data_IF_105877607151
#
_entry.id   IF_105877607151
#
_cell.length_a   1.000
_cell.length_b   1.000
_cell.length_c   1.000
_cell.angle_alpha   90.00
_cell.angle_beta   90.00
_cell.angle_gamma   90.00
#
_symmetry.space_group_name_H-M   'P 1'
#
loop_
_entity.id
_entity.type
_entity.pdbx_description
1 polymer ?
#
# COMPACT_ATOMS: atom_id res chain seq x y z
N UNK A 1 48.09 -25.84 -2.12
CA UNK A 1 46.95 -26.12 -1.19
C UNK A 1 46.09 -26.03 -1.62
N UNK A 2 45.01 -26.87 -2.58
CA UNK A 2 43.71 -26.79 -2.69
C UNK A 2 42.57 -26.45 -2.32
N UNK A 3 41.79 -25.81 -2.34
CA UNK A 3 40.75 -24.94 -1.63
C UNK A 3 39.67 -26.25 -1.01
N UNK A 4 39.34 -26.43 0.44
CA UNK A 4 38.73 -27.88 0.84
C UNK A 4 37.25 -27.02 1.32
N UNK A 5 36.41 -28.04 0.97
CA UNK A 5 35.04 -27.44 1.88
C UNK A 5 34.98 -26.91 2.96
N UNK A 6 36.19 -27.22 4.10
CA UNK A 6 36.36 -26.59 5.14
C UNK A 6 36.59 -25.18 5.94
N UNK A 7 37.07 -25.02 4.23
CA UNK A 7 37.35 -23.04 4.89
C UNK A 7 36.35 -22.03 5.18
N UNK A 8 36.48 -21.50 6.40
CA UNK A 8 35.47 -21.07 6.29
C UNK A 8 35.61 -19.46 5.69
N UNK A 9 35.07 -19.18 4.84
CA UNK A 9 34.75 -17.88 3.77
C UNK A 9 34.63 -16.51 4.72
N UNK A 10 34.35 -16.56 5.78
CA UNK A 10 34.53 -15.22 6.49
C UNK A 10 35.35 -15.10 7.35
N UNK A 11 36.16 -14.47 7.70
CA UNK A 11 37.27 -14.26 8.59
C UNK A 11 36.63 -13.61 10.03
N UNK A 12 36.40 -14.56 11.40
CA UNK A 12 36.18 -14.25 12.15
C UNK A 12 36.79 -13.30 12.75
N UNK A 13 36.49 -11.96 12.44
CA UNK A 13 36.92 -10.40 13.24
C UNK A 13 36.44 -10.25 14.63
N UNK A 14 36.52 -10.82 15.51
CA UNK A 14 36.56 -10.54 16.87
C UNK A 14 36.29 -8.96 17.23
N UNK A 15 35.08 -8.03 16.31
CA UNK A 15 34.73 -6.72 16.82
C UNK A 15 34.14 -6.61 18.13
N UNK A 16 35.18 -5.92 19.44
CA UNK A 16 34.70 -5.47 20.13
C UNK A 16 33.10 -5.12 20.38
N UNK A 17 32.24 -6.08 20.66
CA UNK A 17 30.90 -5.65 20.33
C UNK A 17 29.81 -4.64 21.19
N UNK A 18 30.70 -4.10 22.36
CA UNK A 18 30.04 -2.77 23.60
C UNK A 18 29.95 -1.94 23.37
N UNK A 19 31.31 -1.16 23.18
CA UNK A 19 31.61 0.05 23.29
C UNK A 19 30.64 1.24 21.96
N UNK A 20 30.83 0.85 20.84
CA UNK A 20 30.43 1.01 19.67
C UNK A 20 29.27 1.08 19.42
N UNK A 21 28.42 0.37 20.16
CA UNK A 21 27.09 -0.12 19.96
C UNK A 21 26.01 0.77 21.01
N UNK A 22 26.33 1.93 22.02
CA UNK A 22 25.62 2.96 22.61
C UNK A 22 25.54 3.90 21.91
N UNK A 23 26.92 4.64 21.85
CA UNK A 23 26.56 5.76 21.04
C UNK A 23 25.88 5.62 19.84
N UNK A 24 25.72 4.92 19.20
CA UNK A 24 24.93 4.60 17.06
C UNK A 24 23.87 4.50 17.82
N UNK A 25 23.32 3.60 18.61
CA UNK A 25 21.73 3.48 19.34
C UNK A 25 20.78 5.02 19.88
N UNK A 26 21.81 5.20 20.76
CA UNK A 26 21.06 6.73 20.68
C UNK A 26 20.72 7.87 19.81
N UNK A 27 22.07 7.77 18.53
CA UNK A 27 21.58 8.52 17.37
C UNK A 27 20.83 8.11 16.48
N UNK A 28 20.64 6.57 16.17
CA UNK A 28 19.48 5.93 15.59
C UNK A 28 18.15 6.47 16.27
N UNK A 29 18.64 6.29 17.51
CA UNK A 29 17.08 6.20 18.10
C UNK A 29 16.51 8.10 17.60
N UNK A 30 17.31 9.21 18.00
CA UNK A 30 16.85 10.22 17.96
C UNK A 30 16.54 10.64 16.31
N UNK A 31 16.99 9.83 15.57
CA UNK A 31 17.20 10.14 14.20
C UNK A 31 15.68 9.18 13.72
N UNK A 32 15.58 8.03 14.28
CA UNK A 32 14.13 7.47 14.29
C UNK A 32 13.02 8.19 14.86
N UNK A 33 13.22 9.09 15.90
CA UNK A 33 12.34 9.51 16.34
C UNK A 33 11.80 10.62 15.86
N UNK A 34 12.63 11.77 15.34
CA UNK A 34 12.60 12.97 14.24
C UNK A 34 11.86 12.48 13.19
N UNK A 35 12.26 10.93 12.51
CA UNK A 35 11.25 10.59 11.14
C UNK A 35 9.97 10.29 11.97
N UNK A 36 9.59 9.90 12.82
CA UNK A 36 8.58 9.33 13.45
C UNK A 36 7.65 10.60 13.71
N UNK A 37 7.96 11.45 14.06
CA UNK A 37 6.67 12.37 13.67
C UNK A 37 6.06 13.07 12.76
N UNK A 38 6.34 13.36 11.42
CA UNK A 38 6.06 13.54 9.59
C UNK A 38 4.46 12.47 10.40
N UNK A 39 5.11 10.86 10.44
CA UNK A 39 4.54 8.96 10.58
C UNK A 39 3.33 9.30 11.04
N UNK A 40 3.79 9.72 12.23
CA UNK A 40 2.31 9.96 13.13
C UNK A 40 1.30 11.33 13.35
N UNK A 41 2.04 12.30 12.21
CA UNK A 41 0.98 13.64 11.86
C UNK A 41 0.55 12.95 11.01
N UNK A 42 0.97 11.81 10.48
CA UNK A 42 0.33 11.56 9.22
C UNK A 42 -1.00 10.42 9.41
N UNK A 43 -0.64 9.72 10.27
CA UNK A 43 -1.55 8.73 10.75
C UNK A 43 -2.95 9.17 11.52
N UNK A 44 -2.42 11.11 12.79
CA UNK A 44 -3.55 11.49 13.31
C UNK A 44 -4.29 12.06 12.28
N UNK A 45 -3.90 12.73 10.95
CA UNK A 45 -4.72 13.07 10.00
C UNK A 45 -5.74 12.16 9.63
N UNK A 46 -5.38 10.78 9.17
CA UNK A 46 -6.39 10.26 8.51
C UNK A 46 -6.98 9.36 9.17
N UNK A 47 -6.88 9.68 10.30
CA UNK A 47 -8.08 9.42 11.98
C UNK A 47 -9.28 10.20 12.07
N UNK A 48 -8.60 11.96 11.45
CA UNK A 48 -9.72 12.63 11.27
C UNK A 48 -10.50 12.62 10.09
N UNK A 49 -9.60 12.52 9.15
CA UNK A 49 -10.85 12.09 7.84
C UNK A 49 -11.68 10.90 7.92
N UNK A 50 -11.38 9.38 8.73
CA UNK A 50 -12.24 8.77 8.93
C UNK A 50 -13.66 8.95 9.61
N UNK A 51 -13.27 9.70 10.71
CA UNK A 51 -13.87 10.18 11.78
C UNK A 51 -15.09 11.43 10.45
N UNK A 52 -14.77 12.00 9.58
CA UNK A 52 -15.26 13.08 8.72
C UNK A 52 -16.38 11.36 8.29
N UNK A 53 -15.63 10.79 7.93
CA UNK A 53 -16.69 9.65 6.91
C UNK A 53 -18.10 9.42 7.88
N UNK A 54 -17.53 9.03 8.95
CA UNK A 54 -18.25 8.39 10.02
C UNK A 54 -19.28 9.34 10.21
N UNK A 55 -19.28 10.20 10.91
CA UNK A 55 -19.93 11.85 11.01
C UNK A 55 -21.02 12.00 9.76
N UNK A 56 -20.56 11.68 8.54
CA UNK A 56 -21.33 12.14 7.35
C UNK A 56 -22.38 10.73 7.30
N UNK A 57 -22.19 9.74 7.21
CA UNK A 57 -22.96 8.78 7.24
C UNK A 57 -23.78 8.34 8.85
N UNK A 58 -23.07 9.05 9.75
CA UNK A 58 -24.19 9.13 11.12
C UNK A 58 -25.66 9.97 10.80
N UNK A 59 -25.88 10.55 9.50
CA UNK A 59 -26.96 11.05 9.17
C UNK A 59 -27.78 10.78 8.14
N UNK A 60 -27.43 9.90 7.06
CA UNK A 60 -27.91 9.30 6.33
C UNK A 60 -28.79 8.02 6.43
N UNK A 61 -30.06 8.22 5.93
CA UNK A 61 -31.11 6.87 6.32
C UNK A 61 -30.34 5.57 5.81
N UNK A 62 -30.99 4.35 6.08
CA UNK A 62 -30.95 3.35 6.32
C UNK A 62 -30.46 2.73 5.07
N UNK A 63 -31.00 2.87 3.85
CA UNK A 63 -30.77 2.76 2.28
C UNK A 63 -29.70 3.33 1.83
N UNK A 64 -29.68 4.98 1.87
CA UNK A 64 -28.81 5.63 1.21
C UNK A 64 -26.81 5.03 2.02
N UNK A 65 -27.27 4.82 3.38
CA UNK A 65 -25.82 4.24 4.33
C UNK A 65 -25.80 3.27 3.49
N UNK A 66 -26.24 1.73 3.47
CA UNK A 66 -26.14 0.66 2.91
C UNK A 66 -25.28 0.78 1.41
N UNK A 67 -26.60 1.65 0.72
CA UNK A 67 -25.48 1.78 -1.20
C UNK A 67 -24.74 2.42 -1.13
N UNK A 68 -24.10 3.44 -0.13
CA UNK A 68 -22.86 4.08 -0.06
C UNK A 68 -21.96 2.90 0.48
N UNK A 69 -22.05 2.54 1.62
CA UNK A 69 -20.85 1.16 2.02
C UNK A 69 -20.93 0.04 0.93
N UNK A 70 -22.15 -0.03 0.72
CA UNK A 70 -21.41 -1.70 -0.38
C UNK A 70 -20.73 -0.60 -2.13
N UNK A 71 -21.15 0.28 -2.18
CA UNK A 71 -20.26 0.49 -3.21
C UNK A 71 -19.11 1.17 -3.03
N UNK A 72 -19.07 1.95 -1.77
CA UNK A 72 -17.28 2.24 -1.30
C UNK A 72 -16.38 0.69 -1.34
N UNK A 73 -17.54 -0.43 -0.49
CA UNK A 73 -16.73 -1.33 -0.15
C UNK A 73 -15.83 -1.81 -1.65
N UNK A 74 -16.81 -2.21 -2.95
CA UNK A 74 -17.17 -2.47 -3.87
C UNK A 74 -15.64 -1.75 -4.42
N UNK A 75 -15.18 -0.50 -4.56
CA UNK A 75 -14.47 0.49 -4.94
C UNK A 75 -13.19 0.11 -4.62
N UNK A 76 -13.35 -0.06 -3.11
CA UNK A 76 -12.22 -0.46 -2.59
C UNK A 76 -11.66 -1.69 -2.47
N UNK A 77 -12.28 -2.54 -2.60
CA UNK A 77 -11.82 -4.07 -2.87
C UNK A 77 -11.30 -3.94 -4.65
N UNK A 78 -11.71 -3.71 -4.87
CA UNK A 78 -11.63 -3.56 -7.01
C UNK A 78 -10.19 -3.07 -6.91
N UNK A 79 -9.83 -1.43 -6.49
CA UNK A 79 -8.77 -1.06 -6.63
C UNK A 79 -7.70 -1.51 -5.59
N UNK A 80 -7.55 -1.65 -4.65
CA UNK A 80 -6.88 -1.95 -3.64
C UNK A 80 -5.97 -3.29 -3.56
N UNK A 81 -7.21 -4.43 -4.36
CA UNK A 81 -6.26 -5.59 -3.94
C UNK A 81 -5.08 -5.30 -5.68
N UNK A 82 -5.34 -4.89 -6.50
CA UNK A 82 -4.29 -4.28 -7.36
C UNK A 82 -3.32 -3.25 -7.23
N UNK A 83 -3.58 -2.61 -6.42
CA UNK A 83 -2.54 -1.58 -6.02
C UNK A 83 -1.69 -2.23 -5.09
N UNK A 84 -1.69 -2.76 -3.81
CA UNK A 84 -1.55 -3.55 -3.05
C UNK A 84 -0.40 -4.66 -3.49
N UNK A 85 -0.89 -5.52 -4.32
CA UNK A 85 -0.36 -6.55 -5.70
C UNK A 85 0.87 -5.55 -6.14
N UNK A 86 0.72 -4.87 -6.82
CA UNK A 86 1.83 -3.99 -7.69
C UNK A 86 3.10 -3.68 -6.94
N UNK A 87 2.48 -3.03 -5.48
CA UNK A 87 3.38 -2.46 -4.44
C UNK A 87 4.32 -3.49 -3.81
N UNK A 88 3.63 -5.15 -3.58
CA UNK A 88 4.31 -5.78 -3.26
C UNK A 88 5.27 -6.38 -4.19
N UNK A 89 5.25 -6.31 -5.51
CA UNK A 89 5.82 -6.93 -6.44
C UNK A 89 6.89 -5.72 -6.85
N UNK A 90 6.72 -4.26 -6.50
CA UNK A 90 7.33 -3.20 -6.45
C UNK A 90 8.69 -3.28 -5.64
N UNK A 91 7.81 -3.61 -4.38
CA UNK A 91 9.32 -3.71 -3.28
C UNK A 91 10.06 -4.92 -3.75
N UNK A 92 9.73 -5.87 -4.31
CA UNK A 92 10.88 -7.34 -4.34
C UNK A 92 11.55 -6.37 -5.39
N UNK A 93 11.09 -6.13 -6.44
CA UNK A 93 11.63 -5.43 -7.95
C UNK A 93 12.77 -4.74 -7.45
N UNK A 94 12.61 -3.38 -6.84
CA UNK A 94 13.18 -2.29 -6.10
C UNK A 94 14.62 -3.15 -5.49
N UNK A 95 13.87 -4.06 -4.59
CA UNK A 95 15.17 -4.70 -3.38
C UNK A 95 16.20 -5.39 -4.38
N UNK A 96 16.01 -6.19 -5.20
CA UNK A 96 16.54 -6.79 -6.53
C UNK A 96 17.54 -5.85 -7.53
N UNK A 97 16.60 -4.67 -7.88
CA UNK A 97 17.55 -3.86 -8.79
C UNK A 97 18.57 -3.09 -8.09
N UNK A 98 17.99 -2.61 -7.03
CA UNK A 98 19.07 -2.20 -5.94
C UNK A 98 20.41 -2.42 -5.78
N UNK A 99 20.07 -4.12 -5.53
CA UNK A 99 21.69 -5.06 -4.99
C UNK A 99 22.18 -5.36 -6.28
N UNK A 100 21.47 -5.84 -7.08
CA UNK A 100 21.67 -6.63 -8.30
C UNK A 100 22.12 -5.82 -9.67
N UNK A 101 21.91 -4.29 -9.14
CA UNK A 101 22.48 -3.67 -10.62
C UNK A 101 23.58 -2.58 -10.44
N UNK A 102 24.37 -2.10 -11.02
CA UNK A 102 25.45 -0.87 -10.75
C UNK A 102 24.51 0.42 -10.66
N UNK A 103 23.60 0.17 -11.91
CA UNK A 103 22.47 1.32 -12.16
C UNK A 103 21.62 1.80 -11.52
N UNK A 104 20.79 2.34 -10.79
CA UNK A 104 19.80 2.79 -9.65
C UNK A 104 18.62 3.11 -10.67
N UNK A 105 19.10 3.36 -11.88
CA UNK A 105 17.75 4.17 -12.66
C UNK A 105 16.93 3.13 -13.33
N UNK A 106 17.35 1.88 -13.42
CA UNK A 106 16.40 0.61 -12.98
C UNK A 106 15.32 0.47 -12.45
N UNK A 107 14.90 1.38 -10.84
CA UNK A 107 14.14 1.17 -9.85
C UNK A 107 13.30 2.21 -11.01
N UNK A 108 13.43 3.38 -11.02
CA UNK A 108 12.59 4.37 -11.99
C UNK A 108 11.78 4.01 -12.60
N UNK A 109 12.35 2.78 -13.94
CA UNK A 109 11.81 2.64 -15.00
C UNK A 109 10.74 1.28 -14.65
N UNK A 110 11.26 0.43 -13.56
CA UNK A 110 10.53 -0.33 -12.74
C UNK A 110 9.16 0.44 -12.66
N UNK A 111 9.11 1.44 -11.54
CA UNK A 111 7.96 1.93 -11.03
C UNK A 111 7.00 2.60 -12.20
N UNK A 112 7.78 3.32 -13.64
CA UNK A 112 7.00 4.01 -14.22
C UNK A 112 6.30 2.65 -14.91
N UNK A 113 7.01 1.41 -15.40
CA UNK A 113 6.19 0.08 -16.27
C UNK A 113 4.87 -0.27 -14.91
N UNK A 114 5.10 -0.40 -13.60
CA UNK A 114 4.25 -0.73 -12.80
C UNK A 114 2.68 0.51 -12.90
N UNK A 115 3.18 1.94 -13.07
CA UNK A 115 2.31 2.71 -13.12
C UNK A 115 1.52 2.52 -14.54
N UNK A 116 2.38 2.42 -15.58
CA UNK A 116 1.22 1.87 -16.86
C UNK A 116 0.43 1.03 -16.46
N UNK A 117 0.40 -0.21 -15.92
CA UNK A 117 -0.33 -1.61 -15.75
C UNK A 117 -1.37 -1.10 -14.59
N UNK A 118 -1.07 -0.51 -13.77
CA UNK A 118 -1.81 0.28 -12.93
C UNK A 118 -2.92 1.16 -13.36
N UNK A 119 -2.50 1.72 -14.40
CA UNK A 119 -3.14 2.43 -15.07
C UNK A 119 -4.15 1.95 -15.99
N UNK A 120 -3.87 0.65 -16.87
CA UNK A 120 -4.54 0.09 -17.96
C UNK A 120 -5.53 -0.51 -16.90
N UNK A 121 -5.27 -0.99 -15.65
CA UNK A 121 -6.46 -1.60 -15.41
C UNK A 121 -7.46 -0.81 -14.90
N UNK A 122 -7.31 0.42 -14.51
CA UNK A 122 -8.24 1.36 -14.04
C UNK A 122 -9.25 1.90 -15.13
N UNK A 123 -8.35 1.89 -16.53
CA UNK A 123 -8.97 1.92 -17.53
C UNK A 123 -10.06 0.50 -17.83
N UNK A 124 -9.63 -0.73 -17.66
CA UNK A 124 -10.49 -1.59 -18.14
C UNK A 124 -11.96 -1.37 -16.72
N UNK A 125 -11.65 -0.71 -15.41
CA UNK A 125 -12.74 -1.00 -14.91
C UNK A 125 -13.39 0.20 -14.29
N UNK A 126 -13.29 1.16 -15.08
CA UNK A 126 -13.73 2.16 -15.21
C UNK A 126 -15.11 2.30 -16.12
N UNK A 127 -15.06 1.40 -16.99
CA UNK A 127 -16.94 0.81 -17.64
C UNK A 127 -17.86 -0.34 -16.56
N UNK A 128 -16.93 -0.73 -15.58
CA UNK A 128 -17.66 -1.95 -14.29
C UNK A 128 -18.44 -0.49 -13.81
N UNK A 129 -17.61 0.42 -13.09
CA UNK A 129 -17.71 1.08 -12.22
C UNK A 129 -19.04 2.24 -13.11
N UNK A 130 -19.19 2.77 -13.62
CA UNK A 130 -19.92 2.93 -14.71
C UNK A 130 -21.29 2.28 -14.60
N UNK A 131 -20.98 1.23 -14.33
CA UNK A 131 -22.47 0.10 -14.77
C UNK A 131 -22.39 -0.43 -13.11
N UNK A 132 -21.81 0.47 -12.64
CA UNK A 132 -22.32 -0.30 -10.65
C UNK A 132 -23.48 -0.37 -10.87
N UNK A 133 -24.40 0.40 -10.88
CA UNK A 133 -26.31 0.35 -10.50
C UNK A 133 -26.35 -0.57 -10.73
N UNK A 134 -26.46 -1.52 -12.32
CA UNK A 134 -26.85 -2.58 -13.25
C UNK A 134 -26.57 -3.71 -12.62
N UNK A 135 -24.83 -4.03 -11.99
CA UNK A 135 -24.26 -4.49 -11.54
C UNK A 135 -25.03 -5.22 -10.14
N UNK A 136 -25.06 -4.23 -9.04
CA UNK A 136 -25.89 -4.62 -8.12
C UNK A 136 -27.64 -4.23 -7.91
N UNK A 137 -28.13 -4.23 -9.05
CA UNK A 137 -29.62 -4.90 -9.19
C UNK A 137 -29.50 -6.23 -9.73
N UNK A 138 -28.30 -6.87 -11.04
CA UNK A 138 -28.23 -8.16 -11.24
C UNK A 138 -28.56 -8.58 -10.40
N UNK A 139 -27.12 -8.80 -8.93
CA UNK A 139 -26.84 -9.51 -8.24
C UNK A 139 -27.89 -9.64 -6.91
N UNK A 140 -28.99 -8.79 -7.51
CA UNK A 140 -30.82 -9.18 -6.75
C UNK A 140 -30.22 -7.68 -5.27
N UNK A 141 -29.80 -6.94 -5.15
CA UNK A 141 -29.96 -5.82 -4.36
C UNK A 141 -30.92 -5.06 -4.88
N UNK A 142 -31.70 -4.42 -3.67
CA UNK A 142 -33.08 -3.66 -3.86
C UNK A 142 -32.57 -2.20 -4.72
N UNK A 143 -33.36 -1.82 -5.84
CA UNK A 143 -33.26 -0.48 -6.55
C UNK A 143 -32.77 0.46 -6.09
N UNK A 144 -33.31 0.78 -5.26
CA UNK A 144 -32.89 1.93 -4.16
C UNK A 144 -31.48 2.10 -3.94
N UNK A 145 -30.96 0.81 -3.06
CA UNK A 145 -29.54 0.76 -2.41
C UNK A 145 -28.22 0.65 -3.80
N UNK A 146 -29.01 -0.49 -4.64
CA UNK A 146 -28.29 -0.52 -6.17
C UNK A 146 -27.69 1.17 -6.81
N UNK A 147 -29.01 2.01 -6.67
CA UNK A 147 -28.79 3.45 -7.17
C UNK A 147 -27.77 4.21 -6.53
N UNK A 148 -27.76 4.11 -5.33
CA UNK A 148 -27.37 4.83 -4.03
C UNK A 148 -25.54 3.80 -4.22
N UNK A 149 -25.71 3.19 -4.46
CA UNK A 149 -24.29 2.26 -4.59
C UNK A 149 -23.41 2.89 -5.88
N UNK A 150 -24.25 2.74 -6.80
CA UNK A 150 -23.15 3.19 -8.04
C UNK A 150 -23.38 4.79 -8.62
N UNK A 151 -24.06 5.94 -7.53
CA UNK A 151 -23.49 7.48 -7.29
C UNK A 151 -22.12 7.79 -6.24
N UNK A 152 -21.62 6.93 -5.76
CA UNK A 152 -20.27 6.82 -5.47
C UNK A 152 -19.08 7.17 -6.24
#
# INVERSE_FOLDING_TARGET
MSPNETTPLIKSTSIPISSSRVSSTSHELHWLSRNSIPVAGFYLLNLLSKLTYVSAFGHLGPNELAGSALGTMFTTITSSSVALGTLNALDTLCGQAWTGSKDKTLVGLHLQKSIVVLVAWHVILAPVWLNATRLFVAIGQDPDVALFAGKI
#
